data_IF_961703351980
#
_entry.id   IF_961703351980
#
_cell.length_a   1.000
_cell.length_b   1.000
_cell.length_c   1.000
_cell.angle_alpha   90.00
_cell.angle_beta   90.00
_cell.angle_gamma   90.00
#
_symmetry.space_group_name_H-M   'P 1'
#
loop_
_entity.id
_entity.type
_entity.pdbx_description
1 polymer ?
#
# COMPACT_ATOMS: atom_id res chain seq x y z
N UNK A 1 -18.20 -1.32 -7.72
CA UNK A 1 -16.64 -1.03 -8.56
C UNK A 1 -15.46 -0.67 -7.27
N UNK A 2 -14.46 -1.74 -7.14
CA UNK A 2 -13.36 -1.42 -6.66
C UNK A 2 -12.21 -1.24 -6.88
N UNK A 3 -11.60 0.21 -6.17
CA UNK A 3 -10.40 0.55 -6.28
C UNK A 3 -9.24 0.30 -5.92
N UNK A 4 -8.38 -0.47 -6.47
CA UNK A 4 -7.03 -0.60 -5.72
C UNK A 4 -6.09 0.11 -6.00
N UNK A 5 -5.55 0.69 -4.67
CA UNK A 5 -4.23 1.76 -4.40
C UNK A 5 -2.93 0.89 -4.59
N UNK A 6 -1.84 0.94 -4.86
CA UNK A 6 -0.83 -0.14 -4.47
C UNK A 6 -0.92 -1.44 -5.41
N UNK A 7 -1.95 -1.66 -6.47
CA UNK A 7 -2.10 -2.97 -7.59
C UNK A 7 -0.63 -3.35 -8.00
N UNK A 8 0.20 -2.72 -8.13
CA UNK A 8 1.78 -2.89 -8.69
C UNK A 8 2.56 -3.42 -8.16
N UNK A 9 2.28 -3.98 -6.29
CA UNK A 9 3.43 -3.81 -5.51
C UNK A 9 2.72 -5.64 -4.98
N UNK A 10 3.52 -6.36 -3.97
CA UNK A 10 3.43 -7.71 -4.22
C UNK A 10 1.92 -8.34 -3.22
N UNK A 11 1.85 -7.57 -2.57
CA UNK A 11 -0.01 -7.89 -2.00
C UNK A 11 -0.95 -7.23 -2.38
N UNK A 12 -0.99 -6.69 -3.88
CA UNK A 12 -1.90 -5.56 -4.63
C UNK A 12 -1.71 -6.14 -5.88
N UNK A 13 -0.65 -7.48 -6.51
CA UNK A 13 -0.84 -8.13 -7.79
C UNK A 13 -2.02 -9.66 -7.79
N UNK A 14 -1.64 -9.65 -6.05
CA UNK A 14 -2.09 -10.88 -5.75
C UNK A 14 -3.90 -10.57 -5.43
N UNK A 15 -3.69 -9.44 -5.00
CA UNK A 15 -5.58 -8.77 -4.50
C UNK A 15 -6.05 -8.32 -5.53
N UNK A 16 -5.58 -7.97 -6.39
CA UNK A 16 -5.82 -7.55 -8.14
C UNK A 16 -6.64 -8.67 -8.93
N UNK A 17 -5.50 -9.87 -8.68
CA UNK A 17 -6.20 -11.36 -9.27
C UNK A 17 -7.59 -11.82 -8.49
N UNK A 18 -7.21 -11.97 -7.41
CA UNK A 18 -8.47 -12.00 -6.98
C UNK A 18 -9.87 -11.93 -6.48
N UNK A 19 -9.70 -10.66 -6.63
CA UNK A 19 -11.04 -9.90 -7.08
C UNK A 19 -11.22 -9.64 -8.50
N UNK A 20 -10.88 -10.32 -9.27
CA UNK A 20 -11.52 -10.10 -10.67
C UNK A 20 -11.69 -11.72 -10.95
N UNK A 21 -10.94 -12.36 -10.09
CA UNK A 21 -11.42 -13.96 -10.60
C UNK A 21 -12.55 -14.35 -9.91
N UNK A 22 -13.02 -13.40 -8.96
CA UNK A 22 -14.55 -13.47 -7.80
C UNK A 22 -15.06 -12.70 -8.93
N UNK A 23 -15.29 -12.14 -9.71
CA UNK A 23 -16.08 -10.77 -10.53
C UNK A 23 -16.20 -10.01 -10.52
N UNK A 24 -15.56 -9.49 -9.64
CA UNK A 24 -15.46 -8.06 -9.04
C UNK A 24 -15.22 -6.89 -10.00
N UNK A 25 -15.56 -6.24 -10.93
CA UNK A 25 -15.15 -4.59 -11.24
C UNK A 25 -14.07 -4.09 -10.95
N UNK A 26 -12.68 -4.17 -11.08
CA UNK A 26 -11.62 -3.76 -10.78
C UNK A 26 -10.86 -2.73 -11.61
N UNK A 27 -10.61 -1.26 -10.41
CA UNK A 27 -9.95 -0.24 -11.06
C UNK A 27 -8.58 0.15 -10.51
N UNK A 28 -7.24 0.02 -10.89
CA UNK A 28 -6.39 -0.05 -10.49
C UNK A 28 -5.69 1.35 -10.74
N UNK A 29 -5.17 2.09 -9.38
CA UNK A 29 -4.17 3.51 -9.66
C UNK A 29 -3.20 2.92 -9.36
N UNK A 30 -2.43 3.75 -10.59
CA UNK A 30 -1.06 3.69 -10.90
C UNK A 30 -0.25 5.65 -10.78
N UNK A 31 0.48 5.20 -10.48
CA UNK A 31 1.28 6.70 -10.31
C UNK A 31 1.96 6.44 -11.76
N UNK A 32 1.79 7.87 -12.21
CA UNK A 32 2.61 8.42 -13.30
C UNK A 32 4.18 7.92 -12.80
N UNK A 33 4.77 6.85 -14.45
CA UNK A 33 6.13 6.42 -14.24
C UNK A 33 6.48 6.28 -16.08
N UNK A 34 7.85 6.49 -15.92
CA UNK A 34 8.55 6.23 -16.93
C UNK A 34 8.68 4.61 -17.47
N UNK A 35 8.52 4.35 -16.25
CA UNK A 35 8.78 2.20 -16.24
C UNK A 35 7.49 1.58 -16.35
N UNK A 36 6.94 0.56 -17.21
CA UNK A 36 6.20 0.06 -17.51
C UNK A 36 5.54 -0.94 -16.28
N UNK A 37 4.07 -0.10 -15.81
CA UNK A 37 3.83 -1.02 -14.62
C UNK A 37 3.65 -2.60 -14.49
N UNK A 38 3.99 -2.90 -13.58
CA UNK A 38 3.49 -4.42 -13.12
C UNK A 38 2.66 -4.97 -12.61
N UNK A 39 1.14 -5.43 -13.60
CA UNK A 39 0.11 -5.72 -12.99
C UNK A 39 0.36 -6.94 -13.52
N UNK A 40 -0.68 -7.82 -13.06
CA UNK A 40 -0.78 -9.26 -13.32
C UNK A 40 -1.34 -9.19 -14.66
N UNK A 41 -0.60 -10.55 -15.28
CA UNK A 41 -1.13 -10.76 -16.76
C UNK A 41 -1.97 -11.08 -16.86
N UNK A 42 -3.14 -10.53 -17.72
CA UNK A 42 -4.38 -11.99 -18.00
C UNK A 42 -5.31 -11.26 -17.53
N UNK A 43 -5.44 -10.30 -16.42
CA UNK A 43 -6.67 -9.99 -15.66
C UNK A 43 -6.85 -8.52 -16.30
N UNK A 44 -8.05 -8.42 -16.81
CA UNK A 44 -8.72 -7.71 -17.12
C UNK A 44 -8.95 -6.44 -15.75
N UNK A 45 -8.51 -5.41 -16.04
CA UNK A 45 -8.65 -4.23 -14.70
C UNK A 45 -8.77 -2.61 -15.96
N UNK A 46 -9.37 -1.75 -15.46
CA UNK A 46 -9.38 -0.32 -15.39
C UNK A 46 -8.19 -0.12 -14.97
N UNK A 47 -7.58 0.92 -15.44
CA UNK A 47 -6.13 1.21 -14.99
C UNK A 47 -6.65 3.01 -14.91
N UNK A 48 -6.37 3.79 -13.76
CA UNK A 48 -6.09 4.65 -13.33
C UNK A 48 -4.73 5.33 -13.22
N UNK A 49 -3.90 6.64 -14.43
CA UNK A 49 -2.79 7.27 -13.94
C UNK A 49 -3.07 8.34 -13.56
N UNK A 50 -2.99 8.07 -11.38
CA UNK A 50 -3.12 9.22 -11.07
C UNK A 50 -2.10 9.18 -9.87
N UNK A 51 -1.58 10.34 -9.41
CA UNK A 51 -0.55 10.22 -8.65
C UNK A 51 -1.88 10.68 -7.37
N UNK A 52 -1.70 10.17 -6.05
CA UNK A 52 -2.62 10.53 -4.51
C UNK A 52 -1.84 12.03 -4.25
N UNK A 53 -1.10 12.58 -5.49
CA UNK A 53 -1.04 14.28 -4.61
C UNK A 53 -2.13 14.92 -6.01
N UNK A 54 -2.16 14.27 -6.69
CA UNK A 54 -2.90 15.02 -7.93
C UNK A 54 -4.53 14.52 -7.23
N UNK A 55 -5.31 15.59 -6.78
CA UNK A 55 -6.62 15.79 -6.03
C UNK A 55 -7.51 15.66 -7.02
N UNK A 56 -7.29 16.26 -8.06
CA UNK A 56 -8.38 16.00 -9.19
C UNK A 56 -8.46 14.67 -10.23
N UNK A 57 -7.30 14.44 -10.44
CA UNK A 57 -7.25 13.04 -10.85
C UNK A 57 -8.12 11.83 -10.44
N UNK A 58 -7.74 12.03 -8.32
CA UNK A 58 -7.90 11.35 -7.48
C UNK A 58 -9.87 11.38 -7.43
N UNK A 59 -10.23 12.44 -7.79
CA UNK A 59 -11.75 12.35 -7.88
C UNK A 59 -12.72 12.13 -9.55
N UNK A 60 -11.80 12.43 -10.14
CA UNK A 60 -12.01 11.49 -11.20
C UNK A 60 -11.60 9.94 -11.59
N UNK A 61 -11.07 9.39 -10.82
CA UNK A 61 -10.50 7.98 -10.94
C UNK A 61 -11.52 7.07 -9.57
N UNK A 62 -12.04 7.94 -8.52
CA UNK A 62 -13.38 7.33 -7.78
C UNK A 62 -14.59 7.58 -8.39
N UNK A 63 -14.74 7.98 -9.64
CA UNK A 63 -16.43 7.67 -10.25
C UNK A 63 -17.18 6.54 -10.55
N UNK A 64 -17.82 6.09 -9.49
CA UNK A 64 -18.36 4.72 -9.33
C UNK A 64 -17.66 3.67 -8.79
N UNK A 65 -16.72 4.33 -8.09
CA UNK A 65 -16.10 2.75 -7.22
C UNK A 65 -16.66 3.53 -5.88
N UNK A 66 -17.29 2.25 -5.36
CA UNK A 66 -17.61 1.55 -4.13
C UNK A 66 -16.92 1.66 -2.87
N UNK A 67 -15.56 0.56 -2.93
CA UNK A 67 -14.88 0.06 -2.12
C UNK A 67 -13.69 0.63 -2.23
N UNK A 68 -12.87 0.87 -1.49
CA UNK A 68 -10.84 1.28 -1.92
C UNK A 68 -10.25 0.15 -1.01
N UNK A 69 -9.33 -0.63 -1.86
CA UNK A 69 -8.14 -1.22 -1.46
C UNK A 69 -7.09 -0.35 -0.96
N UNK A 70 -6.61 0.60 -0.10
CA UNK A 70 -5.34 1.22 -0.15
C UNK A 70 -4.17 0.22 0.21
N UNK A 71 -3.29 -0.07 -0.76
CA UNK A 71 -2.42 -0.77 -0.28
C UNK A 71 -0.87 0.17 -0.86
N UNK A 72 -1.27 1.42 -1.33
CA UNK A 72 -0.10 2.15 -1.57
C UNK A 72 1.03 2.68 -0.04
N UNK A 73 2.23 2.67 -0.21
CA UNK A 73 3.29 2.85 0.89
C UNK A 73 4.40 3.11 0.29
N UNK A 74 5.13 3.88 0.83
CA UNK A 74 6.40 4.28 0.53
C UNK A 74 7.45 3.14 1.41
N UNK A 75 6.99 2.38 2.02
CA UNK A 75 7.97 1.38 2.31
C UNK A 75 8.66 0.18 1.10
N UNK A 76 9.66 -0.53 1.32
CA UNK A 76 10.48 -1.38 0.41
C UNK A 76 10.79 -0.24 -0.36
N UNK A 77 11.14 1.11 -0.66
CA UNK A 77 11.58 1.51 -1.77
C UNK A 77 13.17 2.24 -1.08
N UNK A 78 13.17 1.60 0.43
CA UNK A 78 14.64 2.18 0.96
C UNK A 78 14.30 3.99 1.04
N UNK A 79 15.98 4.69 1.37
CA UNK A 79 16.06 5.83 2.31
C UNK A 79 15.65 6.68 1.04
N UNK A 80 14.99 6.34 0.04
CA UNK A 80 14.42 7.18 -1.48
C UNK A 80 12.83 7.61 -1.25
N UNK A 81 12.14 7.01 -0.23
CA UNK A 81 10.88 6.61 0.11
C UNK A 81 10.05 8.45 0.69
N UNK A 82 9.65 8.93 -0.22
CA UNK A 82 8.86 9.81 0.61
C UNK A 82 7.53 9.37 1.41
N UNK A 83 7.62 8.97 2.39
CA UNK A 83 6.62 8.70 3.54
C UNK A 83 5.68 9.40 3.46
N UNK A 84 6.01 10.75 3.67
CA UNK A 84 5.30 12.04 3.92
C UNK A 84 4.42 12.16 2.86
N UNK A 85 4.53 12.32 1.11
CA UNK A 85 4.16 12.53 0.44
C UNK A 85 3.06 11.25 0.31
N UNK A 86 3.87 10.33 0.10
CA UNK A 86 2.61 9.00 -0.21
C UNK A 86 2.38 8.36 1.04
N UNK A 87 2.39 8.08 2.41
CA UNK A 87 1.84 7.75 2.80
C UNK A 87 1.00 8.51 3.69
N UNK A 88 1.47 9.91 4.47
CA UNK A 88 0.40 10.89 4.72
C UNK A 88 -0.40 11.57 4.01
N UNK A 89 0.36 12.19 3.08
CA UNK A 89 -0.52 13.18 2.16
C UNK A 89 -0.94 12.52 1.28
N UNK A 90 -0.76 11.33 0.74
CA UNK A 90 -1.09 10.66 -0.08
C UNK A 90 -2.49 10.05 0.16
N UNK A 91 -2.59 9.39 1.54
CA UNK A 91 -3.66 8.80 1.96
C UNK A 91 -4.72 9.95 2.67
N UNK A 92 -4.50 11.03 3.10
CA UNK A 92 -4.95 12.04 2.97
C UNK A 92 -5.89 12.47 2.21
N UNK A 93 -5.14 12.83 1.10
CA UNK A 93 -5.92 13.74 0.24
C UNK A 93 -6.87 12.39 -0.69
N UNK A 94 -6.87 10.82 -0.86
CA UNK A 94 -7.63 9.85 -0.90
C UNK A 94 -8.69 9.82 -0.06
N UNK A 95 -8.63 9.72 1.21
CA UNK A 95 -9.67 9.99 2.57
C UNK A 95 -10.57 11.35 1.91
N UNK A 96 -10.13 12.07 1.73
CA UNK A 96 -10.97 13.18 1.60
C UNK A 96 -11.66 13.15 0.35
N UNK A 97 -11.15 12.37 -0.83
CA UNK A 97 -11.62 12.62 -2.36
C UNK A 97 -12.99 11.45 -2.40
N UNK A 98 -12.70 10.66 -1.75
CA UNK A 98 -13.26 9.26 -1.20
C UNK A 98 -14.90 9.96 -0.15
N UNK A 99 -14.82 10.50 0.17
CA UNK A 99 -15.71 11.23 1.08
C UNK A 99 -16.52 11.89 0.14
N UNK A 100 -15.80 12.30 0.07
CA UNK A 100 -16.74 13.69 -1.49
C UNK A 100 -17.37 12.86 -2.42
N UNK A 101 -16.57 11.36 -2.83
CA UNK A 101 -17.19 10.70 -3.85
C UNK A 101 -18.27 9.77 -3.55
N UNK A 102 -18.35 9.48 -2.32
CA UNK A 102 -19.30 8.83 -1.35
C UNK A 102 -18.94 7.65 -1.55
N UNK A 103 -17.80 6.99 -1.48
CA UNK A 103 -17.39 5.45 -0.96
C UNK A 103 -17.58 5.09 0.23
N UNK A 104 -17.96 3.88 -0.26
CA UNK A 104 -18.88 3.32 0.92
C UNK A 104 -17.72 2.22 1.88
N UNK A 105 -16.62 1.95 1.61
CA UNK A 105 -15.67 1.10 2.28
C UNK A 105 -14.27 1.31 1.99
N UNK A 106 -13.95 1.80 2.92
CA UNK A 106 -11.75 2.19 2.99
C UNK A 106 -11.61 0.47 3.57
N UNK A 107 -10.83 -0.40 3.04
CA UNK A 107 -9.71 -1.22 3.55
C UNK A 107 -8.12 -0.99 3.52
N UNK A 108 -7.63 -0.17 4.41
CA UNK A 108 -6.20 0.38 4.70
C UNK A 108 -5.50 -1.00 5.12
N UNK A 109 -4.07 -1.07 4.81
CA UNK A 109 -3.52 -2.12 5.13
C UNK A 109 -2.24 -1.21 5.71
N UNK A 110 -2.10 -1.53 7.00
CA UNK A 110 -1.17 -0.50 8.22
C UNK A 110 0.07 -1.41 8.67
N UNK A 111 0.89 -0.92 9.19
CA UNK A 111 2.22 -1.90 10.23
C UNK A 111 1.11 -2.20 11.45
N UNK A 112 1.47 -3.35 11.71
CA UNK A 112 1.97 -3.82 13.72
C UNK A 112 2.09 -2.54 14.36
N UNK A 113 2.33 -2.05 15.42
CA UNK A 113 2.77 -1.20 16.22
C UNK A 113 2.69 0.80 15.06
N UNK A 114 2.20 0.43 14.24
CA UNK A 114 1.62 2.02 13.72
C UNK A 114 1.27 2.47 14.56
N UNK A 115 1.78 3.86 15.04
CA UNK A 115 1.51 4.80 16.42
C UNK A 115 2.30 6.25 15.30
N UNK A 116 1.74 7.05 15.51
CA UNK A 116 1.25 8.54 15.27
C UNK A 116 2.74 9.09 16.22
N UNK A 117 2.93 8.70 17.20
CA UNK A 117 3.60 8.76 18.41
C UNK A 117 5.27 8.96 17.85
N UNK A 118 5.68 7.45 17.42
CA UNK A 118 6.49 6.32 16.83
C UNK A 118 7.77 7.20 16.44
N UNK A 119 8.70 6.99 17.35
CA UNK A 119 10.22 7.31 16.52
C UNK A 119 10.98 6.62 15.72
N UNK A 120 10.09 5.34 15.22
CA UNK A 120 10.79 4.95 13.63
C UNK A 120 9.30 6.20 12.78
N UNK A 121 10.28 6.13 11.71
CA UNK A 121 9.38 7.10 10.54
C UNK A 121 8.30 6.48 9.80
N UNK A 122 8.63 4.98 9.40
CA UNK A 122 7.09 4.35 8.61
C UNK A 122 6.52 4.22 9.79
N UNK A 123 6.41 3.72 11.18
CA UNK A 123 5.31 3.44 11.63
C UNK A 123 4.56 4.74 12.28
N UNK A 124 5.32 5.92 12.27
CA UNK A 124 4.66 7.24 12.74
C UNK A 124 3.87 7.81 11.37
N UNK A 125 4.37 7.00 10.22
CA UNK A 125 3.52 7.55 8.92
C UNK A 125 2.48 6.56 8.44
N UNK A 126 2.57 5.51 9.41
CA UNK A 126 1.31 4.21 9.04
C UNK A 126 0.28 5.18 10.31
N UNK A 127 0.83 5.40 11.21
CA UNK A 127 -0.05 5.70 12.29
C UNK A 127 -0.97 7.30 12.09
N UNK A 128 -0.46 8.49 11.44
CA UNK A 128 -0.88 9.20 11.24
C UNK A 128 -2.14 8.83 10.11
N UNK A 129 -1.75 8.22 8.58
CA UNK A 129 -2.01 7.62 7.57
C UNK A 129 -3.50 7.18 8.36
N UNK A 130 -3.42 6.16 9.05
CA UNK A 130 -4.73 5.51 9.91
C UNK A 130 -5.56 6.49 10.54
N UNK A 131 -4.81 7.49 11.19
CA UNK A 131 -5.71 8.67 11.75
C UNK A 131 -7.03 9.60 10.69
N UNK A 132 -6.17 9.53 9.15
CA UNK A 132 -6.71 10.28 8.57
C UNK A 132 -8.08 9.49 7.47
N UNK A 133 -7.64 8.06 7.66
CA UNK A 133 -8.73 7.33 7.12
C UNK A 133 -10.06 7.50 8.14
N UNK A 134 -9.72 7.50 10.08
CA UNK A 134 -11.12 7.02 10.85
C UNK A 134 -11.32 8.85 10.60
N UNK A 135 -11.06 9.54 10.07
CA UNK A 135 -11.62 10.93 10.20
C UNK A 135 -12.27 11.39 8.84
N UNK A 136 -11.81 9.87 8.12
CA UNK A 136 -12.92 10.32 6.54
C UNK A 136 -14.54 10.64 6.61
N UNK A 137 -15.08 10.18 8.00
CA UNK A 137 -16.51 9.29 8.09
C UNK A 137 -17.03 8.27 7.49
N UNK A 138 -15.78 7.87 6.46
CA UNK A 138 -16.55 6.74 5.40
C UNK A 138 -16.12 5.41 6.72
N UNK A 139 -16.79 4.17 6.23
CA UNK A 139 -16.98 2.89 7.28
C UNK A 139 -15.24 2.18 6.50
N UNK A 140 -14.35 1.92 7.80
CA UNK A 140 -12.87 1.32 7.33
C UNK A 140 -12.55 0.15 7.85
N UNK A 141 -11.74 -0.72 7.57
CA UNK A 141 -11.28 -1.75 8.20
C UNK A 141 -9.89 -1.28 8.01
N UNK A 142 -9.14 -0.97 9.05
CA UNK A 142 -7.41 -0.98 9.38
C UNK A 142 -7.06 -2.52 8.96
N UNK A 143 -6.28 -3.15 8.14
CA UNK A 143 -5.42 -4.21 8.52
C UNK A 143 -3.99 -4.14 9.24
N UNK A 144 -3.77 -4.03 9.98
CA UNK A 144 -2.29 -4.05 10.77
C UNK A 144 -1.59 -5.33 10.69
N UNK A 145 -0.45 -5.27 9.79
CA UNK A 145 0.05 -6.64 8.90
C UNK A 145 1.74 -6.53 9.64
N UNK A 146 2.15 -7.71 10.37
CA UNK A 146 3.56 -7.79 10.41
C UNK A 146 4.34 -7.85 8.96
N UNK A 147 5.20 -8.26 9.05
CA UNK A 147 6.00 -8.83 7.21
C UNK A 147 4.95 -10.19 6.42
N UNK A 148 4.71 -9.43 5.92
CA UNK A 148 4.14 -10.22 4.24
C UNK A 148 5.39 -11.55 3.72
N UNK A 149 5.00 -12.16 3.60
CA UNK A 149 5.99 -13.47 2.61
C UNK A 149 4.74 -14.14 2.02
N UNK A 150 5.80 -14.17 0.91
CA UNK A 150 4.89 -15.41 0.10
C UNK A 150 5.73 -15.35 -1.80
N UNK A 151 4.93 -16.05 -2.93
CA UNK A 151 5.64 -16.34 -3.83
C UNK A 151 5.91 -14.87 -4.68
N UNK A 152 7.01 -14.38 -4.81
CA UNK A 152 7.09 -13.00 -5.58
C UNK A 152 7.72 -11.83 -4.60
N UNK A 153 7.55 -12.22 -3.10
CA UNK A 153 8.34 -11.16 -2.35
C UNK A 153 9.62 -10.53 -2.82
N UNK A 154 10.02 -9.79 -1.94
CA UNK A 154 10.67 -9.52 -1.59
C UNK A 154 12.02 -9.63 -0.28
N UNK A 155 11.33 -9.89 0.63
CA UNK A 155 11.79 -10.26 2.09
C UNK A 155 12.76 -11.57 1.75
N UNK A 156 11.39 -12.70 1.09
CA UNK A 156 12.67 -13.82 1.27
C UNK A 156 13.52 -14.45 0.52
N UNK A 157 13.26 -13.30 -1.02
CA UNK A 157 13.93 -13.23 -1.97
C UNK A 157 15.32 -12.73 -1.38
N UNK A 158 15.33 -11.81 -1.14
CA UNK A 158 17.11 -10.89 -0.52
C UNK A 158 17.91 -11.46 1.21
N UNK A 159 16.64 -12.25 1.66
CA UNK A 159 16.88 -13.05 2.34
C UNK A 159 18.04 -14.34 1.81
N UNK A 160 17.84 -14.91 0.62
CA UNK A 160 17.92 -16.50 0.40
C UNK A 160 18.99 -15.84 -0.66
N UNK A 161 19.21 -14.52 -1.09
CA UNK A 161 20.45 -14.11 -1.68
C UNK A 161 21.76 -13.88 -0.48
N UNK A 162 21.39 -13.52 0.69
CA UNK A 162 21.86 -12.91 1.46
C UNK A 162 22.71 -14.24 2.11
N UNK A 163 22.01 -15.43 2.45
CA UNK A 163 22.61 -16.96 2.48
C UNK A 163 23.37 -17.41 1.79
N UNK A 164 22.78 -17.01 0.59
CA UNK A 164 23.59 -17.92 -0.96
C UNK A 164 25.33 -16.64 -0.58
N UNK A 165 25.25 -15.59 -0.32
CA UNK A 165 26.25 -15.15 -0.54
C UNK A 165 27.45 -15.03 0.81
N UNK A 166 26.66 -15.44 2.08
CA UNK A 166 27.29 -15.59 3.37
C UNK A 166 27.42 -17.14 4.07
N UNK A 167 27.46 -17.76 2.79
CA UNK A 167 27.27 -19.26 3.52
C UNK A 167 27.59 -19.63 4.64
N UNK A 168 28.70 -19.07 5.10
CA UNK A 168 29.28 -19.64 6.54
C UNK A 168 29.12 -18.73 7.84
N UNK A 169 28.56 -17.78 7.62
CA UNK A 169 28.49 -16.45 8.94
C UNK A 169 27.14 -15.88 8.45
N UNK A 170 25.75 -15.70 9.12
CA UNK A 170 25.36 -14.65 9.35
C UNK A 170 25.33 -14.11 10.35
N UNK A 171 25.18 -12.53 10.32
CA UNK A 171 25.02 -11.61 11.33
C UNK A 171 23.66 -11.52 11.34
N UNK A 172 22.95 -11.54 12.96
CA UNK A 172 21.98 -11.64 13.28
C UNK A 172 22.07 -9.95 14.22
N UNK A 173 21.43 -9.00 13.66
CA UNK A 173 21.15 -7.73 14.61
C UNK A 173 21.07 -8.25 16.09
N UNK A 174 21.89 -8.77 17.14
CA UNK A 174 21.24 -8.87 18.26
C UNK A 174 21.12 -7.67 19.03
N UNK A 175 19.51 -7.42 19.00
CA UNK A 175 18.63 -6.54 20.19
C UNK A 175 19.21 -6.40 21.16
N UNK A 176 19.92 -5.05 21.64
CA UNK A 176 20.93 -5.22 22.68
C UNK A 176 20.79 -5.05 24.07
N UNK A 177 20.02 -6.24 24.67
CA UNK A 177 19.17 -6.64 25.53
C UNK A 177 20.72 -7.61 26.11
N UNK A 178 21.61 -6.92 26.89
CA UNK A 178 22.78 -7.83 27.53
C UNK A 178 21.95 -7.84 28.55
N UNK A 179 21.72 -9.36 29.32
CA UNK A 179 21.75 -9.53 30.54
C UNK A 179 22.41 -9.24 31.90
#
# INVERSE_FOLDING_TARGET
>A
MILVTGGTGFIGRALVRQLVDAGHEVRTLIRPSLRTPRLPKGVPVEVAVVSLSDVRGLRAALRGVDVIYHLAGGEGRGGGANLFETDIQGTRNLAEAASEAGVQHILYVSHLDADRASAFPVLKAKGIAEEHIRRSGIPYTILRTSIVFGPGDNFSTDLARLLRISPGFFLLPQDGEVA
#
